data_IF_026527278398
#
_entry.id   IF_026527278398
#
_cell.length_a   1.000
_cell.length_b   1.000
_cell.length_c   1.000
_cell.angle_alpha   90.00
_cell.angle_beta   90.00
_cell.angle_gamma   90.00
#
_symmetry.space_group_name_H-M   'P 1'
#
loop_
_entity.id
_entity.type
_entity.pdbx_description
1 polymer ?
#
# COMPACT_ATOMS: atom_id res chain seq x y z
N UNK A 1 -19.47 -27.70 -8.63
CA UNK A 1 -18.19 -27.32 -7.43
C UNK A 1 -18.76 -27.59 -5.97
N UNK A 2 -18.27 -28.41 -5.47
CA UNK A 2 -18.28 -28.59 -3.55
C UNK A 2 -18.13 -27.20 -3.09
N UNK A 3 -19.34 -26.65 -2.15
CA UNK A 3 -19.24 -25.35 -1.30
C UNK A 3 -18.22 -26.02 0.16
N UNK A 4 -16.86 -24.96 -0.25
CA UNK A 4 -16.18 -24.73 0.59
C UNK A 4 -16.97 -24.34 1.95
N UNK A 5 -16.40 -25.44 2.92
CA UNK A 5 -16.78 -25.73 4.62
C UNK A 5 -15.77 -25.25 5.25
N UNK A 6 -15.40 -23.75 6.22
CA UNK A 6 -14.70 -23.68 6.89
C UNK A 6 -15.21 -23.59 8.19
N UNK A 7 -14.08 -24.34 9.17
CA UNK A 7 -14.18 -24.30 10.83
C UNK A 7 -14.01 -22.90 10.98
N UNK A 8 -13.19 -22.34 10.58
CA UNK A 8 -12.43 -20.66 11.18
C UNK A 8 -13.28 -19.89 10.65
N UNK A 9 -14.20 -19.30 10.53
CA UNK A 9 -15.39 -18.22 10.07
C UNK A 9 -15.09 -17.25 10.64
N UNK A 10 -15.63 -15.73 10.22
CA UNK A 10 -15.65 -14.71 10.72
C UNK A 10 -16.57 -13.85 10.03
N UNK A 11 -17.32 -12.14 10.56
CA UNK A 11 -17.96 -11.79 9.26
C UNK A 11 -17.21 -11.11 9.33
N UNK A 12 -17.28 -10.30 7.74
CA UNK A 12 -16.12 -9.76 6.92
C UNK A 12 -17.17 -8.98 6.27
N UNK A 13 -16.79 -7.18 5.82
CA UNK A 13 -17.39 -6.17 5.32
C UNK A 13 -17.12 -6.16 4.03
N UNK A 14 -18.09 -6.41 2.51
CA UNK A 14 -17.65 -6.23 1.29
C UNK A 14 -18.31 -5.11 0.90
N UNK A 15 -17.61 -3.76 0.16
CA UNK A 15 -18.49 -3.25 -0.65
C UNK A 15 -18.50 -3.80 -2.05
N UNK A 16 -19.40 -3.98 -2.93
CA UNK A 16 -19.27 -3.97 -4.21
C UNK A 16 -19.42 -2.50 -4.92
N UNK A 17 -18.51 -2.75 -5.95
CA UNK A 17 -18.59 -1.68 -7.13
C UNK A 17 -18.89 -2.22 -8.38
N UNK A 18 -19.14 -1.23 -9.76
CA UNK A 18 -19.65 -1.97 -10.61
C UNK A 18 -18.50 -1.74 -11.77
N UNK A 19 -17.85 -0.84 -11.85
CA UNK A 19 -16.08 -0.60 -12.63
C UNK A 19 -15.34 0.37 -11.46
N UNK A 20 -14.25 0.36 -12.04
CA UNK A 20 -13.08 0.89 -11.60
C UNK A 20 -13.53 2.21 -10.79
N UNK A 21 -14.23 3.08 -11.69
CA UNK A 21 -14.82 4.57 -11.38
C UNK A 21 -15.51 4.25 -9.71
N UNK A 22 -14.83 5.43 -9.04
CA UNK A 22 -14.84 5.48 -7.42
C UNK A 22 -16.48 5.34 -6.38
N UNK A 23 -16.89 6.26 -7.97
CA UNK A 23 -18.53 6.37 -7.62
C UNK A 23 -19.51 5.34 -8.08
N UNK A 24 -19.11 4.48 -8.46
CA UNK A 24 -19.91 3.03 -9.04
C UNK A 24 -20.28 2.09 -8.38
N UNK A 25 -20.38 2.65 -6.85
CA UNK A 25 -21.24 2.00 -5.71
C UNK A 25 -22.48 1.11 -6.14
N UNK A 26 -22.38 -0.20 -5.87
CA UNK A 26 -23.66 -1.20 -5.85
C UNK A 26 -24.31 -1.49 -4.58
N UNK A 27 -23.41 -2.10 -3.99
CA UNK A 27 -24.15 -2.54 -3.04
C UNK A 27 -22.98 -2.78 -1.82
N UNK A 28 -23.49 -3.09 -0.53
CA UNK A 28 -23.17 -3.28 0.73
C UNK A 28 -23.33 -4.88 1.57
N UNK A 29 -22.47 -5.60 1.58
CA UNK A 29 -22.71 -6.74 2.24
C UNK A 29 -21.71 -7.63 3.58
N UNK A 30 -22.68 -7.83 4.28
CA UNK A 30 -21.68 -8.79 4.80
C UNK A 30 -21.68 -10.44 5.36
N UNK A 31 -21.34 -10.56 4.66
CA UNK A 31 -21.01 -11.78 4.17
C UNK A 31 -19.94 -12.76 5.12
N UNK A 32 -20.63 -13.95 5.42
CA UNK A 32 -19.33 -14.85 6.39
C UNK A 32 -17.83 -15.01 5.58
N UNK A 33 -16.86 -15.67 6.19
CA UNK A 33 -15.55 -15.59 5.53
C UNK A 33 -15.64 -16.19 4.78
N UNK A 34 -15.94 -17.86 5.12
CA UNK A 34 -16.15 -18.92 3.95
C UNK A 34 -17.57 -18.46 2.63
N UNK A 35 -18.01 -17.53 2.80
CA UNK A 35 -19.06 -17.32 1.80
C UNK A 35 -18.32 -16.56 0.70
N UNK A 36 -17.59 -15.43 1.36
CA UNK A 36 -16.63 -14.49 0.58
C UNK A 36 -15.99 -15.77 -0.26
N UNK A 37 -14.97 -16.87 0.55
CA UNK A 37 -14.01 -17.60 -0.08
C UNK A 37 -14.76 -18.23 -1.60
N UNK A 38 -16.05 -18.73 -1.09
CA UNK A 38 -16.87 -19.54 -2.14
C UNK A 38 -16.94 -18.45 -3.25
N UNK A 39 -17.14 -17.35 -3.18
CA UNK A 39 -17.88 -16.57 -3.99
C UNK A 39 -16.41 -16.17 -4.24
N UNK A 40 -15.06 -16.04 -4.12
CA UNK A 40 -13.63 -15.84 -5.17
C UNK A 40 -13.53 -16.88 -5.64
N UNK A 41 -13.56 -18.33 -5.69
CA UNK A 41 -13.27 -19.26 -5.77
C UNK A 41 -13.78 -19.56 -7.01
N UNK A 42 -15.11 -18.70 -7.26
CA UNK A 42 -16.07 -19.09 -8.85
C UNK A 42 -15.65 -18.06 -9.87
N UNK A 43 -14.70 -18.16 -10.50
CA UNK A 43 -14.63 -17.09 -11.81
C UNK A 43 -15.93 -16.79 -12.85
N UNK A 44 -15.95 -15.62 -13.20
CA UNK A 44 -16.52 -15.61 -14.03
C UNK A 44 -16.07 -14.99 -15.46
N UNK A 45 -16.56 -16.28 -16.82
CA UNK A 45 -16.18 -16.26 -18.06
C UNK A 45 -16.01 -15.18 -18.62
N UNK A 46 -15.35 -14.07 -18.87
CA UNK A 46 -15.49 -13.40 -19.69
C UNK A 46 -14.42 -12.55 -20.31
N UNK A 47 -14.45 -12.16 -21.35
CA UNK A 47 -12.58 -10.87 -22.19
C UNK A 47 -12.88 -9.77 -21.60
N UNK A 48 -13.73 -9.08 -20.56
CA UNK A 48 -13.86 -8.21 -19.45
C UNK A 48 -12.86 -8.22 -18.50
N UNK A 49 -11.77 -7.87 -18.19
CA UNK A 49 -11.55 -8.23 -16.30
C UNK A 49 -12.21 -7.51 -15.56
N UNK A 50 -12.96 -6.36 -15.38
CA UNK A 50 -14.52 -6.06 -15.41
C UNK A 50 -15.73 -6.35 -15.34
N UNK A 51 -15.65 -7.09 -15.96
CA UNK A 51 -17.08 -7.89 -16.24
C UNK A 51 -17.85 -8.28 -14.99
N UNK A 52 -17.35 -8.49 -13.63
CA UNK A 52 -17.84 -9.01 -12.45
C UNK A 52 -18.13 -8.00 -11.76
N UNK A 53 -17.21 -7.06 -12.63
CA UNK A 53 -16.78 -5.66 -11.08
C UNK A 53 -15.78 -5.29 -10.06
N UNK A 54 -15.70 -4.61 -9.18
CA UNK A 54 -14.71 -4.84 -8.14
C UNK A 54 -14.84 -4.86 -6.45
N UNK A 55 -14.44 -5.37 -5.91
CA UNK A 55 -14.97 -5.21 -3.81
C UNK A 55 -13.83 -4.48 -3.32
N UNK A 56 -14.26 -4.05 -2.44
CA UNK A 56 -13.05 -3.47 -1.10
C UNK A 56 -14.26 -4.20 0.17
N UNK A 57 -13.11 -4.65 0.71
CA UNK A 57 -12.95 -5.31 2.00
C UNK A 57 -12.83 -4.52 2.96
N UNK A 58 -13.75 -4.13 3.67
CA UNK A 58 -13.94 -3.16 4.52
C UNK A 58 -15.24 -1.74 3.91
N UNK A 59 -15.43 -0.99 5.04
CA UNK A 59 -16.01 -0.04 4.63
C UNK A 59 -16.22 1.34 4.37
N UNK A 60 -17.13 2.21 3.78
CA UNK A 60 -16.48 3.63 3.69
C UNK A 60 -17.77 4.57 4.15
N UNK A 61 -17.31 6.10 4.04
CA UNK A 61 -18.13 6.40 4.11
C UNK A 61 -18.71 7.16 2.73
N UNK A 62 -19.92 8.03 3.32
CA UNK A 62 -20.15 8.75 2.20
C UNK A 62 -19.51 10.19 1.61
N UNK A 63 -19.48 10.45 0.77
CA UNK A 63 -18.78 11.90 0.44
C UNK A 63 -19.36 12.82 -0.02
N UNK A 64 -18.99 13.82 -0.89
CA UNK A 64 -19.95 14.85 -1.65
C UNK A 64 -18.10 15.22 -2.54
N UNK A 65 -18.08 15.31 -3.88
CA UNK A 65 -16.99 15.92 -4.72
C UNK A 65 -17.07 17.41 -4.52
N UNK A 66 -16.42 18.10 -5.33
CA UNK A 66 -15.89 19.30 -5.22
C UNK A 66 -17.01 20.12 -6.36
N UNK A 67 -17.79 19.05 -7.34
CA UNK A 67 -19.00 20.01 -7.38
C UNK A 67 -20.36 19.67 -7.11
N UNK A 68 -20.57 19.30 -5.44
CA UNK A 68 -21.76 18.85 -5.17
C UNK A 68 -21.97 18.34 -5.30
N UNK A 69 -22.00 17.13 -5.94
CA UNK A 69 -22.63 15.62 -5.99
C UNK A 69 -22.15 14.54 -4.94
N UNK A 70 -23.01 14.22 -4.41
CA UNK A 70 -23.05 13.07 -3.35
C UNK A 70 -23.16 11.69 -3.66
N UNK A 71 -21.89 10.71 -3.20
CA UNK A 71 -21.59 9.45 -3.71
C UNK A 71 -21.79 8.81 -2.54
N UNK A 72 -22.59 7.62 -2.42
CA UNK A 72 -22.61 6.51 -1.64
C UNK A 72 -20.93 6.04 -1.67
N UNK A 73 -20.59 6.15 -0.29
CA UNK A 73 -19.03 4.31 -0.50
C UNK A 73 -18.38 5.38 -1.02
N UNK A 74 -18.26 6.69 -1.13
CA UNK A 74 -17.29 6.99 -2.14
C UNK A 74 -15.89 6.65 -2.04
N UNK A 75 -15.16 5.75 -3.21
CA UNK A 75 -13.60 5.13 -3.25
C UNK A 75 -12.74 6.48 -2.96
N UNK A 76 -12.43 6.61 -1.56
CA UNK A 76 -11.20 7.29 -1.56
C UNK A 76 -10.30 7.16 -0.25
N UNK A 77 -9.15 7.36 -0.58
CA UNK A 77 -8.11 7.09 0.97
C UNK A 77 -8.84 7.78 2.37
N UNK A 78 -9.50 8.85 2.07
CA UNK A 78 -9.56 9.92 3.44
C UNK A 78 -11.09 9.49 3.58
N UNK A 79 -11.87 8.27 2.85
CA UNK A 79 -13.29 7.40 3.08
C UNK A 79 -13.50 7.08 3.72
N UNK A 80 -12.01 5.85 3.90
CA UNK A 80 -11.96 4.34 4.69
C UNK A 80 -12.30 4.47 5.76
N UNK A 81 -13.50 4.01 6.32
CA UNK A 81 -13.37 3.94 7.56
C UNK A 81 -12.99 2.82 8.28
N UNK A 82 -13.16 1.40 7.75
CA UNK A 82 -12.22 0.11 8.65
C UNK A 82 -11.97 -0.50 7.34
N UNK A 83 -11.18 -1.80 7.18
CA UNK A 83 -11.05 -2.68 5.95
C UNK A 83 -10.87 -4.26 7.73
N UNK A 84 -11.52 -5.12 6.54
CA UNK A 84 -11.48 -6.19 7.67
C UNK A 84 -10.80 -7.81 6.73
N UNK A 85 -10.20 -6.94 5.66
CA UNK A 85 -9.48 -8.54 4.89
C UNK A 85 -8.40 -7.70 4.34
N UNK A 86 -7.22 -7.90 4.25
CA UNK A 86 -5.95 -7.42 3.93
C UNK A 86 -5.51 -8.66 2.50
N UNK A 87 -5.80 -7.32 1.21
CA UNK A 87 -5.13 -8.40 0.43
C UNK A 87 -4.03 -7.89 -0.34
N UNK A 88 -3.28 -8.95 -1.09
CA UNK A 88 -2.05 -8.61 -1.92
C UNK A 88 -2.45 -9.03 -3.58
N UNK A 89 -1.46 -8.42 -4.36
CA UNK A 89 -1.71 -8.58 -5.56
C UNK A 89 -0.35 -9.34 -5.76
N UNK A 90 0.25 -10.32 -5.89
CA UNK A 90 1.51 -10.87 -6.75
C UNK A 90 1.48 -10.74 -8.31
N UNK A 91 1.73 -9.85 -9.09
CA UNK A 91 1.90 -9.86 -10.21
C UNK A 91 3.37 -9.97 -11.01
N UNK A 92 4.13 -10.33 -10.32
CA UNK A 92 5.76 -10.49 -10.47
C UNK A 92 6.47 -11.54 -9.87
N UNK A 93 5.69 -12.78 -10.13
CA UNK A 93 6.41 -14.11 -9.62
C UNK A 93 6.95 -15.12 -10.30
N UNK A 94 7.57 -15.84 -10.16
CA UNK A 94 8.93 -16.44 -10.72
C UNK A 94 8.24 -17.54 -11.07
N UNK A 95 7.54 -18.43 -10.25
CA UNK A 95 7.03 -19.42 -10.13
C UNK A 95 6.42 -19.85 -8.92
N UNK A 96 4.70 -20.14 -9.02
CA UNK A 96 3.45 -20.26 -8.69
C UNK A 96 3.92 -21.10 -7.20
N UNK A 97 4.89 -22.30 -7.64
CA UNK A 97 4.87 -23.05 -6.22
C UNK A 97 5.73 -22.56 -5.17
N UNK A 98 6.86 -21.38 -5.65
CA UNK A 98 7.81 -20.61 -4.98
C UNK A 98 6.80 -19.93 -4.02
N UNK A 99 6.53 -19.34 -4.58
CA UNK A 99 5.49 -18.34 -4.09
C UNK A 99 4.03 -18.90 -2.97
N UNK A 100 3.32 -20.32 -3.77
CA UNK A 100 2.62 -21.61 -2.26
C UNK A 100 3.28 -22.03 -1.20
N UNK A 101 4.45 -22.19 -1.84
CA UNK A 101 5.28 -22.80 -0.25
C UNK A 101 5.60 -21.43 0.97
N UNK A 102 6.04 -20.44 0.02
CA UNK A 102 6.27 -19.25 0.93
C UNK A 102 4.68 -18.70 1.91
N UNK A 103 4.16 -18.48 1.26
CA UNK A 103 2.64 -18.27 2.13
C UNK A 103 2.14 -19.39 2.97
N UNK A 104 2.32 -20.89 2.34
CA UNK A 104 1.45 -22.00 3.31
C UNK A 104 2.80 -22.52 4.55
N UNK A 105 4.24 -22.14 4.40
CA UNK A 105 5.19 -22.17 5.61
C UNK A 105 4.86 -20.78 6.40
N UNK A 106 4.25 -19.57 5.71
CA UNK A 106 4.59 -18.04 6.45
C UNK A 106 3.06 -17.75 7.47
N UNK A 107 1.99 -18.78 6.50
CA UNK A 107 1.02 -18.55 7.33
C UNK A 107 0.11 -19.88 7.57
N UNK A 108 0.68 -20.65 7.77
CA UNK A 108 0.19 -22.09 7.84
C UNK A 108 -0.48 -21.85 9.12
N UNK A 109 -0.50 -20.94 10.78
CA UNK A 109 -1.44 -21.25 11.42
C UNK A 109 -2.62 -19.97 11.42
N UNK A 110 -2.55 -19.43 9.96
CA UNK A 110 -4.09 -18.45 9.46
C UNK A 110 -4.64 -18.68 8.39
N UNK A 111 -5.72 -18.31 8.62
CA UNK A 111 -6.97 -18.53 7.37
C UNK A 111 -6.59 -17.79 6.09
N UNK A 112 -6.36 -18.06 5.00
CA UNK A 112 -6.26 -17.41 3.76
C UNK A 112 -6.74 -18.10 2.93
N UNK A 113 -6.86 -17.39 1.60
CA UNK A 113 -7.09 -18.06 0.54
C UNK A 113 -6.32 -17.03 -0.65
N UNK A 114 -5.73 -17.96 -1.89
CA UNK A 114 -5.61 -16.84 -3.22
C UNK A 114 -6.60 -17.17 -4.12
N UNK A 115 -6.51 -16.67 -5.12
CA UNK A 115 -6.65 -17.07 -6.93
C UNK A 115 -6.36 -16.48 -7.67
N UNK A 116 -5.54 -17.07 -8.80
CA UNK A 116 -5.21 -15.95 -9.91
C UNK A 116 -6.03 -15.37 -10.87
N UNK A 117 -5.18 -14.11 -11.10
CA UNK A 117 -5.59 -12.69 -11.52
C UNK A 117 -5.72 -13.07 -12.98
N UNK A 118 -7.08 -11.99 -13.58
CA UNK A 118 -7.37 -12.01 -14.86
C UNK A 118 -5.91 -12.44 -15.74
N UNK A 119 -4.74 -11.32 -15.40
CA UNK A 119 -4.00 -11.97 -16.46
C UNK A 119 -2.31 -12.83 -16.06
N UNK A 120 -3.27 -13.88 -15.49
CA UNK A 120 -2.23 -15.04 -15.42
C UNK A 120 -1.96 -16.13 -16.10
N UNK A 121 -0.84 -15.99 -16.09
CA UNK A 121 -0.22 -16.82 -17.50
C UNK A 121 0.73 -18.30 -17.01
N UNK A 122 1.03 -19.19 -17.60
CA UNK A 122 1.98 -20.52 -16.85
C UNK A 122 3.22 -19.63 -16.54
N UNK A 123 3.84 -19.14 -17.29
CA UNK A 123 5.46 -18.30 -17.61
C UNK A 123 4.99 -17.13 -16.77
N UNK A 124 4.17 -16.42 -17.06
CA UNK A 124 3.79 -15.34 -15.70
C UNK A 124 3.23 -15.35 -14.60
N UNK A 125 2.99 -16.60 -13.87
CA UNK A 125 1.98 -16.43 -12.51
C UNK A 125 1.20 -14.73 -11.68
N UNK A 126 0.38 -14.86 -11.93
CA UNK A 126 -0.21 -13.31 -11.23
C UNK A 126 -1.40 -14.09 -10.35
N UNK A 127 -1.25 -13.87 -8.95
CA UNK A 127 -2.19 -14.49 -7.89
C UNK A 127 -2.26 -13.19 -7.01
N UNK A 128 -3.89 -13.08 -6.20
CA UNK A 128 -4.58 -12.78 -5.41
C UNK A 128 -4.72 -12.69 -4.05
N UNK A 129 -3.67 -12.65 -3.08
CA UNK A 129 -4.07 -13.63 -1.65
C UNK A 129 -4.86 -12.55 -0.98
N UNK A 130 -6.05 -13.12 -0.25
CA UNK A 130 -6.89 -12.76 0.58
C UNK A 130 -6.74 -13.15 2.03
N UNK A 131 -7.09 -12.62 3.36
CA UNK A 131 -6.35 -12.78 4.97
C UNK A 131 -7.23 -12.05 5.29
N UNK A 132 -8.57 -13.00 5.65
CA UNK A 132 -9.62 -12.30 6.86
C UNK A 132 -8.99 -11.78 8.51
N UNK A 133 -9.32 -10.63 9.00
CA UNK A 133 -9.15 -10.32 10.59
C UNK A 133 -9.82 -10.87 11.03
N UNK A 134 -9.86 -10.95 12.36
CA UNK A 134 -11.19 -10.83 13.55
C UNK A 134 -11.66 -9.79 13.64
N UNK A 135 -11.41 -8.40 13.12
CA UNK A 135 -11.60 -7.26 14.02
C UNK A 135 -10.83 -6.09 12.77
N UNK A 136 -12.08 -5.07 12.83
CA UNK A 136 -11.89 -3.77 11.97
C UNK A 136 -10.64 -3.10 12.10
N UNK A 137 -10.19 -2.82 11.06
CA UNK A 137 -8.79 -1.93 11.12
C UNK A 137 -8.81 -0.99 10.19
N UNK A 138 -8.21 0.32 10.82
CA UNK A 138 -7.92 1.74 10.09
C UNK A 138 -6.88 1.49 8.78
N UNK A 139 -7.64 2.81 8.22
CA UNK A 139 -6.61 2.92 6.64
C UNK A 139 -5.04 2.84 6.84
N UNK A 140 -4.50 3.54 8.22
CA UNK A 140 -3.26 3.40 8.84
C UNK A 140 -2.54 2.28 9.07
N UNK A 141 -3.28 1.20 9.63
CA UNK A 141 -3.32 0.19 10.10
C UNK A 141 -3.09 -0.69 9.20
N UNK A 142 -4.37 -0.46 8.07
CA UNK A 142 -4.08 -1.42 6.47
C UNK A 142 -2.86 -1.27 6.16
N UNK A 143 -2.20 -0.26 5.77
CA UNK A 143 -0.79 0.43 5.60
C UNK A 143 0.15 -0.50 5.59
N UNK A 144 0.04 -0.55 7.10
CA UNK A 144 0.61 -1.19 7.94
C UNK A 144 1.12 -2.10 7.50
N UNK A 145 0.18 -3.08 8.16
CA UNK A 145 -0.06 -4.84 8.13
C UNK A 145 0.22 -5.06 6.67
N UNK A 146 -0.34 -4.60 5.47
CA UNK A 146 -0.31 -5.24 4.03
C UNK A 146 1.48 -5.03 4.07
N UNK A 147 2.29 -4.17 4.31
CA UNK A 147 3.32 -4.05 3.98
C UNK A 147 4.42 -5.23 4.85
N UNK A 148 4.20 -5.41 6.31
CA UNK A 148 4.53 -6.20 7.03
C UNK A 148 4.58 -7.52 6.39
N UNK A 149 3.28 -8.03 6.37
CA UNK A 149 2.37 -9.07 6.01
C UNK A 149 3.48 -9.97 4.11
N UNK A 150 3.61 -8.44 3.42
CA UNK A 150 4.31 -8.49 2.09
C UNK A 150 5.93 -8.75 2.47
N UNK A 151 6.70 -8.33 3.22
CA UNK A 151 8.04 -8.67 3.65
C UNK A 151 8.03 -9.91 4.36
N UNK A 152 7.24 -10.19 5.35
CA UNK A 152 7.10 -11.56 6.22
C UNK A 152 7.41 -12.69 5.34
N UNK A 153 6.19 -12.62 3.63
CA UNK A 153 6.36 -14.06 2.75
C UNK A 153 7.74 -13.39 2.14
N UNK A 154 7.66 -12.40 1.76
CA UNK A 154 8.87 -12.38 1.08
C UNK A 154 9.13 -12.58 -0.44
N UNK A 155 7.98 -11.85 -0.63
CA UNK A 155 7.95 -11.98 -2.55
C UNK A 155 7.11 -10.56 -3.00
N UNK A 156 7.85 -9.89 -3.77
CA UNK A 156 7.37 -8.70 -4.18
C UNK A 156 6.03 -8.82 -4.41
N UNK A 157 5.45 -7.26 -3.93
CA UNK A 157 3.65 -7.10 -4.50
C UNK A 157 3.50 -5.99 -5.02
N UNK A 158 2.56 -5.88 -6.01
CA UNK A 158 2.18 -4.30 -6.69
C UNK A 158 1.48 -3.45 -5.23
N UNK A 159 2.25 -2.32 -5.39
CA UNK A 159 2.29 -1.19 -4.37
C UNK A 159 0.94 -0.65 -4.38
N UNK A 160 0.03 -1.02 -5.21
CA UNK A 160 -1.72 -0.86 -5.18
C UNK A 160 -2.29 -1.83 -4.30
N UNK A 161 -1.30 -2.52 -3.67
CA UNK A 161 -1.55 -3.47 -2.46
C UNK A 161 -1.79 -2.64 -0.77
N UNK A 162 -1.21 -1.40 -1.44
CA UNK A 162 -0.90 -0.80 0.26
C UNK A 162 -1.53 0.02 0.12
N UNK A 163 -2.70 0.42 -0.57
CA UNK A 163 -3.71 1.59 -0.82
C UNK A 163 -4.83 0.94 -0.18
N UNK A 164 -5.39 1.57 0.97
CA UNK A 164 -6.74 1.33 1.74
C UNK A 164 -7.91 1.35 1.10
N UNK A 165 -7.98 2.23 0.29
CA UNK A 165 -9.47 2.83 -0.72
C UNK A 165 -9.18 1.51 -2.01
N UNK A 166 -8.25 1.08 -1.97
CA UNK A 166 -8.31 0.19 -3.21
C UNK A 166 -9.08 -1.09 -3.56
N UNK A 167 -9.74 -0.64 -4.84
CA UNK A 167 -11.04 -2.05 -5.19
C UNK A 167 -10.15 -3.14 -6.10
N UNK A 168 -10.28 -4.17 -5.29
CA UNK A 168 -10.15 -5.45 -6.07
C UNK A 168 -10.95 -6.07 -7.27
N UNK A 169 -10.55 -6.46 -8.54
CA UNK A 169 -10.98 -6.77 -9.01
C UNK A 169 -11.35 -8.28 -9.00
N UNK A 170 -12.81 -8.72 -8.97
CA UNK A 170 -13.61 -10.21 -8.85
C UNK A 170 -13.26 -11.09 -9.37
N UNK A 171 -13.11 -12.14 -9.66
CA UNK A 171 -12.58 -12.99 -10.51
C UNK A 171 -13.10 -13.40 -11.65
N UNK A 172 -12.78 -13.05 -13.03
CA UNK A 172 -12.67 -12.96 -14.16
C UNK A 172 -11.35 -13.63 -14.73
N UNK A 173 -12.26 -14.64 -15.73
CA UNK A 173 -10.89 -15.63 -16.80
C UNK A 173 -11.53 -15.66 -18.01
N UNK A 174 -10.84 -16.26 -18.84
CA UNK A 174 -11.02 -16.01 -20.70
C UNK A 174 -10.93 -17.96 -20.60
N UNK A 175 -12.23 -18.57 -20.69
CA UNK A 175 -12.08 -20.04 -21.03
C UNK A 175 -11.12 -20.36 -22.16
N UNK A 176 -10.48 -21.48 -21.69
CA UNK A 176 -9.58 -21.76 -23.13
C UNK A 176 -8.14 -21.01 -22.84
N UNK A 177 -7.78 -20.07 -22.48
CA UNK A 177 -7.01 -19.20 -22.38
C UNK A 177 -5.95 -19.80 -21.47
N UNK A 178 -5.88 -19.96 -19.94
CA UNK A 178 -5.36 -20.01 -18.65
C UNK A 178 -5.86 -20.66 -17.82
N UNK A 179 -5.60 -21.44 -17.19
CA UNK A 179 -6.96 -22.11 -16.27
C UNK A 179 -6.75 -21.26 -15.03
N UNK A 180 -7.74 -21.18 -14.49
CA UNK A 180 -8.38 -20.29 -13.07
C UNK A 180 -7.91 -21.31 -11.98
N UNK A 181 -7.12 -21.20 -10.97
CA UNK A 181 -6.28 -21.76 -9.60
C UNK A 181 -7.14 -21.17 -8.79
N UNK A 182 -7.29 -21.79 -7.17
CA UNK A 182 -7.52 -20.83 -6.35
C UNK A 182 -6.66 -22.39 -5.44
N UNK A 183 -6.27 -21.90 -4.14
CA UNK A 183 -6.52 -22.18 -2.77
C UNK A 183 -6.49 -21.59 -1.29
N UNK A 184 -6.61 -22.39 -0.37
CA UNK A 184 -7.28 -21.89 0.58
C UNK A 184 -6.55 -22.67 1.73
N UNK A 185 -6.52 -21.81 2.60
CA UNK A 185 -5.94 -22.68 4.28
C UNK A 185 -7.04 -22.64 5.12
N UNK A 186 -7.65 -23.51 6.38
CA UNK A 186 -8.47 -23.01 7.24
C UNK A 186 -7.72 -23.15 8.62
N UNK A 187 -7.86 -22.34 8.87
CA UNK A 187 -6.89 -21.87 10.53
C UNK A 187 -7.37 -20.73 10.85
N UNK A 188 -7.21 -20.34 12.27
CA UNK A 188 -7.46 -19.18 13.19
C UNK A 188 -7.36 -17.96 12.11
N UNK A 189 -8.56 -16.80 11.83
CA UNK A 189 -8.51 -16.15 11.96
C UNK A 189 -7.29 -14.95 12.35
N UNK A 190 -7.10 -14.22 11.77
CA UNK A 190 -5.62 -13.56 12.04
C UNK A 190 -6.20 -12.27 12.81
N UNK A 191 -4.86 -12.48 13.90
CA UNK A 191 -5.85 -11.03 15.34
C UNK A 191 -4.62 -9.95 15.13
N UNK A 192 -4.94 -8.70 15.45
CA UNK A 192 -4.11 -7.41 15.24
C UNK A 192 -3.49 -7.93 16.38
N UNK A 193 -3.28 -8.39 17.02
CA UNK A 193 -2.11 -8.72 18.23
C UNK A 193 -0.80 -9.48 17.79
N UNK A 194 -1.17 -10.51 16.98
CA UNK A 194 -0.74 -11.18 15.77
C UNK A 194 0.30 -10.79 15.08
N UNK A 195 -0.09 -9.31 14.40
CA UNK A 195 -0.02 -8.38 13.35
C UNK A 195 1.10 -7.93 13.66
N UNK A 196 0.74 -6.89 14.98
CA UNK A 196 1.49 -5.91 15.75
C UNK A 196 2.90 -6.56 16.39
N UNK A 197 2.96 -7.72 17.02
CA UNK A 197 4.01 -8.57 16.91
C UNK A 197 4.99 -8.83 15.92
N UNK A 198 4.08 -9.07 14.85
CA UNK A 198 4.92 -8.95 13.21
C UNK A 198 5.51 -7.75 12.63
N UNK A 199 4.71 -6.90 13.21
CA UNK A 199 5.00 -5.42 13.26
C UNK A 199 6.59 -4.98 13.95
N UNK A 200 6.54 -5.33 15.34
CA UNK A 200 7.70 -5.16 16.43
C UNK A 200 9.07 -5.58 15.85
N UNK A 201 8.86 -7.28 15.29
CA UNK A 201 10.16 -7.84 14.83
C UNK A 201 10.00 -7.47 13.06
N UNK A 202 9.42 -6.59 12.48
CA UNK A 202 10.02 -5.91 11.09
C UNK A 202 10.49 -4.54 11.69
N UNK A 203 9.85 -3.83 12.61
CA UNK A 203 11.01 -2.72 13.14
C UNK A 203 12.46 -2.88 13.61
N UNK A 204 12.55 -4.05 14.70
CA UNK A 204 13.75 -4.95 15.07
C UNK A 204 15.03 -4.72 13.84
N UNK A 205 14.45 -5.88 12.76
CA UNK A 205 15.08 -6.41 12.00
C UNK A 205 15.37 -5.01 10.92
N UNK A 206 14.32 -4.21 10.57
CA UNK A 206 14.99 -2.97 9.88
C UNK A 206 15.73 -2.09 11.04
N UNK A 207 15.33 -1.72 12.05
CA UNK A 207 16.69 -1.32 12.90
C UNK A 207 18.21 -1.41 13.04
N UNK A 208 18.54 -3.17 12.62
CA UNK A 208 19.72 -3.43 12.59
C UNK A 208 20.18 -3.43 11.14
N UNK A 209 19.51 -3.64 10.29
CA UNK A 209 19.64 -2.93 8.46
C UNK A 209 19.87 -2.00 8.64
N UNK A 210 19.35 -0.94 9.26
CA UNK A 210 19.89 0.53 8.94
C UNK A 210 20.89 0.66 10.23
N UNK A 211 21.72 -0.25 11.21
CA UNK A 211 22.86 0.28 12.16
C UNK A 211 24.12 0.47 10.88
N UNK A 212 23.72 -0.12 9.68
CA UNK A 212 25.03 0.05 8.33
C UNK A 212 24.18 1.04 7.16
N UNK A 213 24.23 2.08 7.46
CA UNK A 213 25.06 3.64 6.94
C UNK A 213 23.75 4.84 7.48
N UNK A 214 24.55 5.30 8.12
CA UNK A 214 24.91 6.73 8.53
C UNK A 214 25.59 7.13 6.67
N UNK A 215 24.33 8.03 6.26
CA UNK A 215 25.48 8.92 5.19
C UNK A 215 26.71 9.56 5.27
N UNK A 216 27.97 9.16 5.43
CA UNK A 216 29.12 10.06 5.86
C UNK A 216 28.77 11.58 6.25
N UNK A 217 28.77 11.82 7.42
CA UNK A 217 28.49 12.97 8.13
C UNK A 217 29.15 13.85 6.88
N UNK A 218 28.56 14.80 5.79
CA UNK A 218 29.05 15.86 4.99
C UNK A 218 29.84 16.62 5.69
N UNK A 219 31.50 16.38 5.37
CA UNK A 219 32.68 17.22 5.58
C UNK A 219 32.47 18.80 5.40
N UNK A 220 33.39 19.14 5.60
CA UNK A 220 33.58 20.76 5.35
C UNK A 220 33.18 21.28 3.85
N UNK A 221 34.45 19.97 3.49
CA UNK A 221 34.21 20.68 1.77
C UNK A 221 33.30 20.41 0.90
N UNK A 222 31.98 19.35 1.55
CA UNK A 222 31.02 19.04 0.79
C UNK A 222 30.17 20.65 1.08
N UNK A 223 30.19 21.20 2.19
CA UNK A 223 29.32 22.55 2.14
C UNK A 223 30.21 23.51 1.81
N UNK A 224 31.45 23.98 1.83
CA UNK A 224 32.19 24.31 0.56
C UNK A 224 31.81 24.51 -0.70
N UNK A 225 31.94 23.33 -0.99
CA UNK A 225 31.62 23.19 -2.91
C UNK A 225 29.88 23.65 -2.94
N UNK A 226 29.12 23.50 -2.13
CA UNK A 226 27.78 24.11 -2.09
C UNK A 226 27.58 25.48 -1.95
N UNK A 227 28.45 26.17 -1.21
CA UNK A 227 27.82 27.39 -0.17
C UNK A 227 27.29 28.40 -1.38
N UNK A 228 27.63 28.51 -2.41
CA UNK A 228 27.23 29.64 -3.13
C UNK A 228 26.31 29.07 -4.41
N UNK A 229 25.46 28.24 -4.02
CA UNK A 229 24.55 27.67 -5.13
C UNK A 229 25.26 26.42 -5.63
N UNK A 230 24.27 26.10 -7.03
CA UNK A 230 24.50 24.45 -7.61
C UNK A 230 23.94 24.63 -8.72
N UNK A 231 24.29 23.96 -9.99
CA UNK A 231 24.04 23.99 -11.46
C UNK A 231 22.67 23.04 -11.49
N UNK A 232 22.37 23.46 -12.82
CA UNK A 232 20.43 22.59 -12.60
C UNK A 232 19.82 21.21 -12.51
N UNK A 233 21.20 19.92 -12.40
CA UNK A 233 21.09 18.94 -11.90
C UNK A 233 20.80 18.53 -10.00
N UNK A 234 20.98 19.25 -9.59
CA UNK A 234 21.39 18.97 -8.00
C UNK A 234 20.63 20.21 -6.81
N UNK A 235 19.36 21.29 -7.02
CA UNK A 235 19.10 22.18 -6.64
C UNK A 235 18.34 21.66 -5.33
N UNK A 236 17.16 21.10 -6.22
CA UNK A 236 16.17 20.24 -4.36
C UNK A 236 16.63 19.90 -3.47
N UNK A 237 17.82 18.59 -3.93
CA UNK A 237 18.59 18.03 -2.83
C UNK A 237 19.61 18.70 -1.72
N UNK A 238 20.18 19.80 -2.53
CA UNK A 238 21.33 20.24 -1.81
C UNK A 238 20.57 21.65 -1.16
N UNK A 239 19.26 22.21 -1.50
CA UNK A 239 18.37 22.80 -0.45
C UNK A 239 17.91 22.40 0.36
N UNK A 240 17.65 21.14 0.42
CA UNK A 240 17.05 20.21 1.44
C UNK A 240 17.98 19.92 1.99
N UNK A 241 19.12 19.84 1.87
CA UNK A 241 20.42 19.11 2.77
C UNK A 241 20.63 20.19 4.08
N UNK A 242 20.91 21.89 3.00
CA UNK A 242 21.18 22.99 3.31
C UNK A 242 20.29 23.47 4.58
N UNK A 243 18.94 23.37 4.39
CA UNK A 243 17.75 23.55 5.40
C UNK A 243 17.93 22.50 6.30
N UNK A 244 18.21 21.36 6.00
CA UNK A 244 18.37 20.39 7.31
C UNK A 244 19.31 20.71 8.21
N UNK A 245 20.29 21.25 7.47
CA UNK A 245 21.78 21.24 8.51
C UNK A 245 21.42 22.91 9.82
N UNK A 246 20.75 23.69 8.75
CA UNK A 246 21.12 25.25 9.34
C UNK A 246 19.85 24.99 10.78
N UNK A 247 19.13 24.14 10.71
CA UNK A 247 17.61 23.67 11.48
C UNK A 247 18.32 22.79 12.94
N UNK A 248 19.22 21.71 12.30
CA UNK A 248 19.53 21.49 13.46
C UNK A 248 20.79 21.77 14.08
N UNK A 249 21.40 22.39 13.81
CA UNK A 249 22.06 23.79 14.35
C UNK A 249 21.66 24.53 15.40
N UNK A 250 19.99 24.87 14.82
CA UNK A 250 19.44 25.36 15.86
C UNK A 250 19.88 26.92 15.77
N UNK A 251 20.42 27.64 13.78
CA UNK A 251 20.12 28.58 13.49
C UNK A 251 18.61 29.25 13.50
N UNK A 252 18.27 30.55 14.00
CA UNK A 252 16.79 30.96 13.96
C UNK A 252 16.79 31.01 12.88
N UNK A 253 14.94 30.75 12.97
CA UNK A 253 14.38 29.95 11.20
C UNK A 253 14.19 31.24 10.42
N UNK A 254 13.76 32.81 10.68
CA UNK A 254 14.21 33.33 9.70
C UNK A 254 15.16 33.85 9.34
N UNK A 255 16.40 33.12 9.72
CA UNK A 255 17.64 32.97 9.32
C UNK A 255 17.97 32.21 8.45
N UNK A 256 17.65 31.13 9.02
CA UNK A 256 17.77 29.69 7.71
C UNK A 256 16.55 30.39 6.45
N UNK A 257 15.32 30.52 6.65
CA UNK A 257 14.61 30.87 5.66
C UNK A 257 15.58 32.01 4.65
N UNK A 258 15.99 33.45 4.84
CA UNK A 258 16.62 34.35 4.18
C UNK A 258 17.97 33.82 3.77
N UNK A 259 18.72 33.00 4.38
CA UNK A 259 19.97 32.52 3.64
C UNK A 259 19.67 31.23 2.89
N UNK A 260 18.88 30.39 2.75
CA UNK A 260 18.74 29.63 1.44
C UNK A 260 17.91 29.99 0.53
N UNK A 261 16.81 31.21 0.57
CA UNK A 261 16.26 32.14 -0.30
C UNK A 261 17.70 32.44 -1.19
N UNK A 262 18.34 33.28 -0.35
CA UNK A 262 20.05 34.00 -1.20
C UNK A 262 20.78 32.81 -1.84
N UNK A 263 20.96 31.90 -1.23
CA UNK A 263 21.73 30.39 -1.92
C UNK A 263 20.78 29.60 -3.34
N UNK A 264 19.45 29.80 -3.06
CA UNK A 264 18.49 29.65 -4.39
C UNK A 264 18.84 30.77 -5.24
N UNK A 265 18.76 31.61 -5.03
CA UNK A 265 18.84 32.75 -6.10
C UNK A 265 20.47 32.99 -6.80
N UNK A 266 21.54 32.15 -6.50
CA UNK A 266 22.67 32.47 -6.71
C UNK A 266 22.79 30.79 -7.66
N UNK A 267 21.90 30.02 -7.49
CA UNK A 267 21.49 28.98 -8.37
C UNK A 267 21.29 29.08 -10.00
N UNK A 268 21.65 28.50 -11.06
CA UNK A 268 21.72 28.75 -12.16
C UNK A 268 21.06 27.81 -13.31
N UNK A 269 19.67 27.82 -13.34
CA UNK A 269 18.98 28.61 -13.10
C UNK A 269 18.28 28.35 -11.77
N UNK A 270 17.45 29.55 -10.85
CA UNK A 270 16.91 29.62 -9.60
C UNK A 270 15.59 28.84 -9.65
N UNK A 271 15.14 27.75 -8.87
CA UNK A 271 14.11 27.55 -8.19
C UNK A 271 12.86 28.56 -8.78
N UNK A 272 11.99 28.14 -8.60
CA UNK A 272 10.61 29.52 -8.68
C UNK A 272 10.57 29.88 -7.15
N UNK A 273 9.90 30.55 -6.69
CA UNK A 273 9.56 31.11 -5.54
C UNK A 273 8.57 30.02 -4.81
N UNK A 274 7.85 29.19 -5.88
CA UNK A 274 6.86 28.13 -5.31
C UNK A 274 7.24 26.45 -4.83
N UNK A 275 8.74 26.73 -5.86
CA UNK A 275 9.40 24.88 -5.13
C UNK A 275 9.83 25.13 -4.30
N UNK A 276 10.85 26.51 -4.07
CA UNK A 276 11.49 26.95 -3.26
C UNK A 276 10.41 26.93 -1.46
N UNK A 277 9.81 27.24 -1.67
CA UNK A 277 8.72 27.45 -0.26
C UNK A 277 8.01 26.23 0.15
N UNK A 278 7.50 25.32 -1.38
CA UNK A 278 6.95 24.04 -1.13
C UNK A 278 8.00 23.05 -0.45
N UNK A 279 9.20 23.12 -0.92
CA UNK A 279 10.34 22.42 -0.58
C UNK A 279 10.79 22.77 0.93
N UNK A 280 10.91 23.98 1.73
CA UNK A 280 11.32 24.44 2.57
C UNK A 280 10.11 24.19 3.80
N UNK A 281 9.12 24.55 3.59
CA UNK A 281 7.91 23.77 4.12
C UNK A 281 7.94 22.44 4.78
N UNK A 282 7.90 21.55 3.58
CA UNK A 282 7.97 20.35 3.93
C UNK A 282 9.32 19.71 4.93
N UNK A 283 10.48 20.72 4.69
CA UNK A 283 11.51 19.95 5.66
C UNK A 283 11.17 21.01 7.55
N UNK A 284 11.11 22.22 7.10
CA UNK A 284 10.82 22.93 8.55
C UNK A 284 9.61 22.12 9.04
N UNK A 285 8.27 21.74 8.51
CA UNK A 285 7.28 20.81 8.94
C UNK A 285 8.03 19.44 9.40
N UNK A 286 8.83 19.28 9.67
CA UNK A 286 9.50 17.66 9.50
C UNK A 286 10.63 17.79 10.85
N UNK A 287 11.22 18.96 10.67
CA UNK A 287 12.23 19.34 11.99
C UNK A 287 11.45 19.58 13.30
N UNK A 288 10.16 20.54 13.07
CA UNK A 288 9.61 20.99 14.28
C UNK A 288 8.39 20.50 14.75
N UNK A 289 8.16 18.88 14.17
CA UNK A 289 7.20 17.85 15.23
C UNK A 289 8.39 16.66 15.42
#
# INVERSE_FOLDING_TARGET
>A
MNEIKLEYDTQVSVIWYGTLDSRSFKQFSQPKWSELVNRLSIPQNNTNKYARGVAVYGDMKDDTDENGNEYKKYRKDGNVIYRDVLVLDYDDITKLRLLHDAITETLKGVSWMYHTTFNHRTESPRVRLYIALNEHISADEYRKYTKVLANKIGHPVDEGSFQPSRAMALPVYIKGKYPFLYKYNDAPILDTKTLNQWCDKYREKHKELTKFKYPKRRDNDFWKSIAFGVSTGNRNQTLTSLIGVLLNRRVPDPLVYAYCYMWNENCKPPLSSREFNATFESIYKREHQ
#
